data_IF_651463006055
#
_entry.id   IF_651463006055
#
_cell.length_a   1.000
_cell.length_b   1.000
_cell.length_c   1.000
_cell.angle_alpha   90.00
_cell.angle_beta   90.00
_cell.angle_gamma   90.00
#
_symmetry.space_group_name_H-M   'P 1'
#
loop_
_entity.id
_entity.type
_entity.pdbx_description
1 polymer ?
#
# COMPACT_ATOMS: atom_id res chain seq x y z
N UNK A 1 1.19 3.14 16.97
CA UNK A 1 1.59 3.18 15.94
C UNK A 1 3.05 3.39 16.12
N UNK A 2 3.93 2.51 15.75
CA UNK A 2 5.15 3.65 16.18
C UNK A 2 5.99 4.19 14.85
N UNK A 3 6.07 2.49 13.97
CA UNK A 3 6.45 2.15 12.57
C UNK A 3 6.14 2.43 11.50
N UNK A 4 5.98 3.01 10.71
CA UNK A 4 4.83 2.18 9.13
C UNK A 4 5.74 2.46 7.87
N UNK A 5 6.40 1.73 7.18
CA UNK A 5 7.03 1.97 6.18
C UNK A 5 6.24 2.02 5.01
N UNK A 6 6.64 2.78 3.63
CA UNK A 6 5.46 2.46 2.39
C UNK A 6 6.84 2.19 1.63
N UNK A 7 5.81 2.09 0.72
CA UNK A 7 6.48 1.92 -1.23
C UNK A 7 5.31 2.07 -1.94
N UNK A 8 5.47 2.89 -2.92
CA UNK A 8 4.15 2.90 -3.61
C UNK A 8 4.43 3.32 -4.81
N UNK A 9 3.48 2.84 -5.26
CA UNK A 9 3.42 2.96 -7.40
C UNK A 9 2.25 3.44 -7.96
N UNK A 10 2.06 4.63 -8.28
CA UNK A 10 0.82 4.44 -9.06
C UNK A 10 0.62 6.49 -8.69
N UNK A 11 -0.09 6.53 -9.09
CA UNK A 11 -0.99 8.31 -8.72
C UNK A 11 -2.61 7.80 -8.00
N UNK A 12 -2.94 8.85 -7.03
CA UNK A 12 -4.22 9.03 -6.15
C UNK A 12 -4.94 9.77 -7.30
N UNK A 13 -5.98 9.77 -7.55
CA UNK A 13 -6.82 10.75 -8.18
C UNK A 13 -7.84 11.68 -7.65
N UNK A 14 -8.05 11.55 -5.98
CA UNK A 14 -8.61 12.29 -5.04
C UNK A 14 -7.44 12.91 -3.84
N UNK A 15 -6.45 12.62 -4.19
CA UNK A 15 -5.33 13.25 -3.33
C UNK A 15 -5.49 14.53 -3.19
N UNK A 16 -5.28 15.47 -3.79
CA UNK A 16 -6.06 16.76 -3.22
C UNK A 16 -6.99 17.33 -2.60
N UNK A 17 -7.70 16.95 -2.62
CA UNK A 17 -8.93 16.68 -1.47
C UNK A 17 -9.10 15.68 -0.43
N UNK A 18 -8.44 15.02 -0.32
CA UNK A 18 -8.12 13.81 1.22
C UNK A 18 -7.01 15.24 1.20
N UNK A 19 -6.07 15.74 0.74
CA UNK A 19 -5.37 16.30 1.58
C UNK A 19 -5.75 17.67 2.29
N UNK A 20 -6.56 18.45 1.29
CA UNK A 20 -7.33 19.56 1.91
C UNK A 20 -7.96 19.06 3.31
N UNK A 21 -9.22 18.17 3.19
CA UNK A 21 -9.88 17.35 4.15
C UNK A 21 -8.99 16.67 5.56
N UNK A 22 -7.68 16.66 5.32
CA UNK A 22 -7.16 16.12 6.61
C UNK A 22 -6.16 17.59 6.93
N UNK A 23 -5.90 18.39 6.72
CA UNK A 23 -5.11 19.34 6.92
C UNK A 23 -5.95 20.36 7.60
N UNK A 24 -7.43 19.67 7.15
CA UNK A 24 -8.50 21.16 7.52
C UNK A 24 -8.93 20.22 9.35
N UNK A 25 -8.73 19.09 9.36
CA UNK A 25 -8.82 18.24 10.83
C UNK A 25 -7.41 18.11 11.49
N UNK A 26 -6.72 19.11 11.39
CA UNK A 26 -5.38 19.21 11.79
C UNK A 26 -4.45 18.58 11.21
N UNK A 27 -4.48 17.30 10.48
CA UNK A 27 -3.25 16.89 10.09
C UNK A 27 -2.53 17.89 9.60
N UNK A 28 -0.62 17.81 9.90
CA UNK A 28 0.50 18.50 9.22
C UNK A 28 0.56 17.43 8.17
N UNK A 29 0.73 18.05 7.23
CA UNK A 29 1.55 17.20 5.93
C UNK A 29 2.86 17.90 5.28
N UNK A 30 3.68 16.96 5.53
CA UNK A 30 5.26 17.37 5.37
C UNK A 30 5.67 17.52 3.76
N UNK A 31 5.08 16.79 3.39
CA UNK A 31 5.70 16.62 1.99
C UNK A 31 4.14 16.33 0.76
N UNK A 32 4.59 16.33 -0.19
CA UNK A 32 3.11 16.10 -1.15
C UNK A 32 3.27 14.97 -1.80
N UNK A 33 3.69 14.02 -1.57
CA UNK A 33 3.59 12.54 -1.14
C UNK A 33 2.05 11.87 -1.11
N UNK A 34 2.13 11.07 -2.11
CA UNK A 34 0.64 10.43 -1.43
C UNK A 34 0.45 9.39 -1.15
N UNK A 35 1.65 9.06 0.24
CA UNK A 35 1.78 8.17 0.86
C UNK A 35 1.75 8.83 2.32
N UNK A 36 1.98 10.25 1.96
CA UNK A 36 2.26 10.33 3.28
C UNK A 36 0.36 10.96 3.63
N UNK A 37 -0.77 11.06 2.92
CA UNK A 37 -2.12 10.83 2.72
C UNK A 37 -2.53 9.54 3.34
N UNK A 38 -1.67 8.34 2.54
CA UNK A 38 -2.38 7.26 3.35
C UNK A 38 -2.43 6.91 4.64
N UNK A 39 -1.21 7.11 5.08
CA UNK A 39 -0.20 7.25 6.24
C UNK A 39 -1.27 8.24 7.10
N UNK A 40 -1.65 8.92 7.17
CA UNK A 40 -2.92 9.85 7.94
C UNK A 40 -4.29 9.25 7.79
N UNK A 41 -4.45 8.92 6.95
CA UNK A 41 -6.09 8.12 6.93
C UNK A 41 -5.87 6.97 7.74
N UNK A 42 -4.60 6.07 8.04
CA UNK A 42 -4.92 4.88 8.48
C UNK A 42 -4.54 5.03 10.14
N UNK A 43 -3.77 6.35 10.53
CA UNK A 43 -3.30 7.04 11.98
C UNK A 43 -4.84 7.16 12.41
N UNK A 44 -5.97 8.27 11.56
CA UNK A 44 -6.82 8.66 12.03
C UNK A 44 -8.27 7.89 11.78
N UNK A 45 -8.05 6.73 11.36
CA UNK A 45 -9.34 5.41 11.24
C UNK A 45 -9.33 4.81 12.84
N UNK A 46 -10.75 5.08 12.97
CA UNK A 46 -11.38 4.50 14.31
C UNK A 46 -11.48 2.55 14.52
N UNK A 47 -10.83 2.07 13.57
CA UNK A 47 -11.12 0.57 13.06
C UNK A 47 -10.39 0.07 14.51
N UNK A 48 -10.63 -0.53 15.09
CA UNK A 48 -10.23 -1.36 16.27
C UNK A 48 -8.81 -2.26 16.17
N UNK A 49 -8.86 -2.71 14.31
CA UNK A 49 -7.67 -3.47 13.80
C UNK A 49 -6.51 -2.73 13.28
N UNK A 50 -5.55 -3.07 13.48
CA UNK A 50 -4.79 -2.28 12.33
C UNK A 50 -4.88 -2.58 10.73
N UNK A 51 -5.24 -3.75 10.42
CA UNK A 51 -5.76 -4.59 9.35
C UNK A 51 -7.06 -4.14 8.72
N UNK A 52 -8.16 -3.82 9.63
CA UNK A 52 -9.26 -2.79 9.55
C UNK A 52 -8.86 -1.65 8.99
N UNK A 53 -8.09 -0.85 9.37
CA UNK A 53 -7.74 1.31 9.87
C UNK A 53 -6.97 0.99 8.15
N UNK A 54 -6.19 -0.33 7.36
CA UNK A 54 -5.20 -0.22 6.37
C UNK A 54 -6.57 0.10 4.95
N UNK A 55 -7.66 -1.34 5.49
CA UNK A 55 -8.35 -1.70 4.57
C UNK A 55 -9.50 -0.64 4.66
N UNK A 56 -9.86 0.50 5.78
CA UNK A 56 -10.87 1.32 5.64
C UNK A 56 -9.89 2.57 4.51
N UNK A 57 -8.44 2.75 4.99
CA UNK A 57 -8.18 3.94 4.20
C UNK A 57 -7.85 3.82 2.65
N UNK A 58 -7.78 2.39 2.58
CA UNK A 58 -7.38 2.57 1.12
C UNK A 58 -8.89 1.65 0.26
N UNK A 59 -9.93 1.95 0.92
CA UNK A 59 -10.98 2.55 0.57
C UNK A 59 -11.46 4.17 0.62
N UNK A 60 -10.95 5.02 0.69
CA UNK A 60 -11.16 6.43 0.68
C UNK A 60 -10.19 6.26 -0.57
N UNK A 61 -9.08 6.34 -0.86
CA UNK A 61 -8.63 6.57 -1.99
C UNK A 61 -8.75 6.19 -3.42
N UNK A 62 -8.20 6.71 -4.05
CA UNK A 62 -9.07 6.40 -5.63
C UNK A 62 -7.77 6.69 -6.81
N UNK A 63 -8.11 6.02 -7.46
CA UNK A 63 -6.56 5.82 -8.64
C UNK A 63 -5.81 4.36 -8.91
N UNK A 64 -4.98 4.74 -9.35
CA UNK A 64 -4.34 3.34 -10.00
C UNK A 64 -3.28 3.25 -8.47
N UNK A 65 -3.20 2.47 -7.77
CA UNK A 65 -1.72 2.24 -6.84
C UNK A 65 -1.42 0.66 -6.97
N UNK A 66 -0.12 0.43 -6.65
CA UNK A 66 0.20 -0.67 -5.52
C UNK A 66 0.92 -0.31 -4.06
N UNK A 67 0.76 -0.63 -3.53
CA UNK A 67 0.94 -0.15 -2.04
C UNK A 67 1.78 -1.33 -1.27
N UNK A 68 3.03 -0.69 -0.99
CA UNK A 68 3.57 -1.77 0.23
C UNK A 68 3.54 -1.40 1.61
N UNK A 69 3.17 -2.07 2.37
CA UNK A 69 3.24 -1.36 4.00
C UNK A 69 4.11 -2.40 5.21
N UNK A 70 5.20 -1.79 5.66
CA UNK A 70 5.53 -2.52 6.47
C UNK A 70 5.64 -2.14 8.11
N UNK A 71 5.06 -2.86 9.06
CA UNK A 71 5.11 -2.78 10.10
C UNK A 71 5.85 -3.59 10.70
N UNK A 72 6.34 -3.69 11.97
CA UNK A 72 7.09 -4.27 12.75
C UNK A 72 7.71 -6.30 12.35
N UNK A 73 6.20 -6.95 12.28
CA UNK A 73 6.25 -8.01 11.95
C UNK A 73 5.06 -7.89 10.92
N UNK A 74 5.08 -7.51 10.09
CA UNK A 74 4.32 -7.54 8.87
C UNK A 74 4.89 -7.05 7.65
N UNK A 75 4.66 -7.54 6.54
CA UNK A 75 4.32 -7.10 5.41
C UNK A 75 2.74 -7.07 4.37
N UNK A 76 2.04 -5.82 4.03
CA UNK A 76 0.94 -5.93 3.57
C UNK A 76 1.24 -5.23 2.45
N UNK A 77 0.55 -5.97 1.19
CA UNK A 77 0.46 -5.54 -0.33
C UNK A 77 -0.40 -5.20 -0.37
N UNK A 78 -1.35 -4.36 -1.00
CA UNK A 78 -2.28 -3.96 -1.76
C UNK A 78 -2.77 -3.75 -3.28
N UNK A 79 -3.31 -3.59 -4.11
CA UNK A 79 -3.73 -3.23 -5.26
C UNK A 79 -5.00 -2.36 -5.40
N UNK A 80 -4.89 -1.68 -6.01
CA UNK A 80 -6.12 -0.79 -6.68
C UNK A 80 -7.08 -1.74 -7.20
N UNK A 81 -8.44 -1.32 -7.05
CA UNK A 81 -9.77 -2.10 -7.52
C UNK A 81 -9.59 -1.96 -9.03
N UNK A 82 -9.02 -1.28 -9.73
CA UNK A 82 -9.19 -1.83 -11.59
C UNK A 82 -8.31 -2.62 -11.62
N UNK A 83 -6.96 -2.88 -10.72
CA UNK A 83 -5.54 -3.15 -11.23
C UNK A 83 -5.09 -2.50 -11.93
N UNK A 84 -4.70 -0.77 -12.43
CA UNK A 84 -3.83 -0.02 -12.97
C UNK A 84 -2.31 -0.62 -13.09
N UNK A 85 -2.07 -1.37 -12.16
CA UNK A 85 -0.29 -1.28 -11.28
C UNK A 85 -1.03 -2.79 -11.24
N UNK A 86 0.53 -3.45 -11.74
CA UNK A 86 1.30 -4.59 -11.43
C UNK A 86 1.53 -4.86 -9.88
N UNK A 87 1.28 -5.92 -9.77
CA UNK A 87 1.79 -6.77 -8.35
C UNK A 87 2.14 -8.19 -8.00
N UNK A 88 2.90 -8.77 -7.59
CA UNK A 88 2.81 -10.46 -8.39
C UNK A 88 3.77 -11.03 -6.89
N UNK A 89 3.22 -12.29 -6.56
CA UNK A 89 3.82 -12.61 -5.76
C UNK A 89 4.69 -13.90 -5.53
N UNK A 90 6.26 -13.69 -5.08
CA UNK A 90 6.79 -15.04 -5.12
C UNK A 90 7.31 -15.88 -4.49
N UNK A 91 7.96 -16.76 -3.95
CA UNK A 91 8.43 -17.55 -3.15
C UNK A 91 9.83 -17.66 -3.66
N UNK A 92 11.02 -17.47 -2.71
CA UNK A 92 11.97 -18.10 -2.79
C UNK A 92 12.19 -19.50 -1.89
N UNK A 93 13.50 -20.39 -2.16
CA UNK A 93 13.88 -21.66 -1.89
C UNK A 93 13.66 -22.23 -0.18
N UNK A 94 14.09 -20.91 0.07
CA UNK A 94 14.10 -21.10 1.94
C UNK A 94 12.73 -21.03 2.18
N UNK A 95 11.48 -20.35 1.45
CA UNK A 95 9.71 -20.16 1.92
C UNK A 95 9.84 -18.70 2.07
N UNK A 96 10.67 -18.15 1.78
CA UNK A 96 10.09 -16.63 1.69
C UNK A 96 9.63 -16.14 0.78
N UNK A 97 8.71 -15.10 0.94
CA UNK A 97 7.75 -14.47 0.17
C UNK A 97 8.33 -13.41 -0.07
N UNK A 98 8.11 -12.97 -1.42
CA UNK A 98 8.93 -11.82 -2.81
C UNK A 98 7.56 -10.94 -3.24
N UNK A 99 7.31 -10.20 -2.85
CA UNK A 99 6.67 -8.82 -3.37
C UNK A 99 7.22 -8.10 -4.53
N UNK A 100 6.75 -8.15 -5.74
CA UNK A 100 7.35 -6.95 -6.61
C UNK A 100 6.14 -6.24 -7.97
N UNK A 101 6.55 -5.58 -8.29
CA UNK A 101 5.83 -4.52 -9.25
C UNK A 101 6.46 -5.69 -10.72
N UNK A 102 7.52 -6.11 -11.15
CA UNK A 102 8.01 -6.76 -11.88
C UNK A 102 8.40 -8.23 -11.68
N UNK A 103 8.16 -9.30 -12.49
CA UNK A 103 7.78 -10.41 -12.68
C UNK A 103 9.79 -11.19 -12.49
N UNK A 104 10.24 -10.13 -13.56
CA UNK A 104 11.99 -10.22 -13.73
C UNK A 104 13.04 -10.26 -12.85
N UNK A 105 12.29 -9.43 -11.01
CA UNK A 105 13.07 -9.01 -10.19
C UNK A 105 12.84 -10.70 -9.32
N UNK A 106 12.07 -11.33 -9.64
CA UNK A 106 12.02 -12.92 -9.33
C UNK A 106 13.71 -13.50 -9.70
N UNK A 107 13.37 -13.55 -10.64
CA UNK A 107 14.88 -14.35 -11.11
C UNK A 107 15.89 -13.67 -10.86
N UNK A 108 16.05 -12.62 -10.80
CA UNK A 108 17.34 -11.29 -9.41
C UNK A 108 17.48 -12.59 -8.54
N UNK A 109 16.57 -12.60 -7.80
CA UNK A 109 16.75 -12.96 -5.84
C UNK A 109 16.50 -14.71 -6.15
N UNK A 110 16.10 -15.05 -6.76
CA UNK A 110 16.35 -16.73 -7.40
C UNK A 110 14.56 -17.04 -6.42
N UNK A 111 13.90 -16.21 -6.72
CA UNK A 111 12.36 -16.38 -6.29
C UNK A 111 11.91 -16.94 -7.58
N UNK A 112 10.54 -18.26 -7.30
CA UNK A 112 9.75 -18.65 -8.31
C UNK A 112 8.12 -17.58 -8.26
N UNK A 113 7.80 -17.38 -9.38
CA UNK A 113 6.14 -16.64 -9.63
C UNK A 113 5.14 -17.68 -8.66
N UNK A 114 4.44 -17.07 -8.27
CA UNK A 114 3.06 -18.05 -7.64
C UNK A 114 2.27 -16.93 -8.24
N UNK A 115 1.52 -16.02 -8.39
CA UNK A 115 0.36 -15.96 -8.71
C UNK A 115 0.57 -13.66 -8.59
N UNK A 116 0.12 -13.23 -9.26
CA UNK A 116 -0.60 -12.24 -9.47
C UNK A 116 -1.79 -11.44 -8.64
N UNK A 117 -1.07 -10.58 -7.61
CA UNK A 117 -2.18 -10.00 -6.98
C UNK A 117 -3.39 -9.47 -7.81
N UNK A 118 -4.72 -9.65 -7.31
CA UNK A 118 -6.11 -9.42 -7.66
C UNK A 118 -6.33 -8.09 -7.51
N UNK A 119 -6.47 -7.20 -8.36
CA UNK A 119 -7.44 -5.94 -8.46
C UNK A 119 -7.88 -6.05 -6.99
N UNK A 120 -7.96 -4.66 -6.37
CA UNK A 120 -8.67 -4.74 -5.12
C UNK A 120 -8.33 -5.35 -3.85
N UNK A 121 -7.56 -6.46 -4.35
CA UNK A 121 -6.79 -7.34 -3.51
C UNK A 121 -6.06 -6.80 -1.90
N UNK A 122 -6.15 -7.07 -0.71
CA UNK A 122 -5.31 -6.61 -0.06
C UNK A 122 -4.84 -7.57 1.19
#
# INVERSE_FOLDING_TARGET
MDSLVFAHNGNLTNAESLRHELEKNGAILNSTSDSEILAHLIRRSHNPSFMGKVKEALSTVKGGFAYLLMIEDKLIAALDPNGFRPLSLGKMSNGAIVVSSETCAFEGVGAEWIRDVNPGEV
#
